data_IF_975283979080
#
_entry.id   IF_975283979080
#
_cell.length_a   1.000
_cell.length_b   1.000
_cell.length_c   1.000
_cell.angle_alpha   90.00
_cell.angle_beta   90.00
_cell.angle_gamma   90.00
#
_symmetry.space_group_name_H-M   'P 1'
#
loop_
_entity.id
_entity.type
_entity.pdbx_description
1 polymer ?
#
# COMPACT_ATOMS: atom_id res chain seq x y z
N UNK A 1 -2.87 1.26 3.35
CA UNK A 1 -2.84 1.62 2.46
C UNK A 1 -3.53 3.39 2.13
N UNK A 2 -4.81 3.42 2.19
CA UNK A 2 -4.53 5.17 1.09
C UNK A 2 -3.54 5.80 1.97
N UNK A 3 -3.02 6.12 3.48
CA UNK A 3 -2.19 7.16 3.69
C UNK A 3 -0.94 6.78 2.89
N UNK A 4 -0.56 5.27 2.80
CA UNK A 4 0.72 5.05 1.87
C UNK A 4 0.66 5.43 0.54
N UNK A 5 -0.29 5.89 -0.68
CA UNK A 5 -0.11 5.44 -1.74
C UNK A 5 -1.12 7.28 -1.79
N UNK A 6 -1.42 7.81 -0.66
CA UNK A 6 -1.60 9.15 -1.13
C UNK A 6 -0.86 10.31 -0.47
N UNK A 7 -0.03 10.00 0.87
CA UNK A 7 0.69 10.81 1.27
C UNK A 7 1.65 11.57 0.55
N UNK A 8 2.39 10.66 -0.58
CA UNK A 8 3.65 11.65 -0.85
C UNK A 8 2.97 12.64 -2.10
N UNK A 9 1.96 12.02 -3.03
CA UNK A 9 1.24 13.24 -4.54
C UNK A 9 0.86 14.27 -2.84
N UNK A 10 -0.30 14.11 -2.28
CA UNK A 10 -0.76 15.14 -1.31
C UNK A 10 0.31 15.97 -1.02
N UNK A 11 1.43 15.29 -0.09
CA UNK A 11 2.74 16.34 0.20
C UNK A 11 3.30 17.54 -1.15
N UNK A 12 4.11 16.27 -2.07
CA UNK A 12 4.25 17.13 -3.27
C UNK A 12 2.93 18.63 -3.75
N UNK A 13 2.59 17.93 -3.95
CA UNK A 13 1.23 18.49 -4.76
C UNK A 13 0.23 20.10 -3.69
N UNK A 14 0.70 20.03 -2.84
CA UNK A 14 0.53 20.81 -1.53
C UNK A 14 1.20 22.14 -1.84
N UNK A 15 2.72 21.66 -1.22
CA UNK A 15 4.04 22.23 -1.75
C UNK A 15 3.99 23.52 -3.32
N UNK A 16 3.63 22.39 -4.13
CA UNK A 16 3.56 22.68 -5.42
C UNK A 16 2.26 23.83 -5.80
N UNK A 17 1.20 23.73 -5.05
CA UNK A 17 -0.02 24.61 -4.87
C UNK A 17 0.63 26.21 -4.49
N UNK A 18 1.26 25.67 -2.93
CA UNK A 18 1.70 26.98 -2.44
C UNK A 18 2.75 27.67 -3.21
N UNK A 19 3.75 27.26 -3.98
CA UNK A 19 4.94 27.64 -5.00
C UNK A 19 3.84 28.10 -6.11
N UNK A 20 3.29 27.87 -6.79
CA UNK A 20 2.63 28.44 -7.92
C UNK A 20 1.98 29.76 -7.86
N UNK A 21 0.89 29.51 -6.31
CA UNK A 21 0.46 30.73 -5.53
C UNK A 21 1.10 31.71 -5.67
N UNK A 22 2.42 31.70 -5.20
CA UNK A 22 3.46 32.74 -5.09
C UNK A 22 3.80 33.08 -6.28
N UNK A 23 4.52 32.22 -7.36
CA UNK A 23 4.91 32.82 -8.32
C UNK A 23 3.69 33.85 -9.41
N UNK A 24 2.81 33.13 -9.36
CA UNK A 24 1.33 33.70 -10.52
C UNK A 24 0.45 33.63 -9.95
N UNK A 25 0.02 33.89 -8.60
CA UNK A 25 -1.22 34.56 -7.84
C UNK A 25 -2.49 33.39 -7.97
N UNK A 26 -3.24 34.30 -8.29
CA UNK A 26 -4.74 33.89 -8.49
C UNK A 26 -4.75 33.41 -9.86
N UNK A 27 -4.33 34.15 -10.69
CA UNK A 27 -4.49 33.00 -12.09
C UNK A 27 -3.94 31.73 -12.38
N UNK A 28 -2.44 31.46 -11.43
CA UNK A 28 -1.91 30.11 -11.33
C UNK A 28 -2.66 29.39 -10.67
N UNK A 29 -3.04 29.88 -9.00
CA UNK A 29 -4.01 29.06 -8.67
C UNK A 29 -5.44 28.69 -9.24
N UNK A 30 -6.11 29.20 -10.06
CA UNK A 30 -7.13 28.32 -10.98
C UNK A 30 -6.41 27.68 -12.17
N UNK A 31 -5.20 27.97 -12.52
CA UNK A 31 -4.78 26.53 -13.49
C UNK A 31 -4.43 25.25 -12.64
N UNK A 32 -4.48 25.84 -11.62
CA UNK A 32 -3.62 24.50 -10.95
C UNK A 32 -4.61 23.76 -10.60
N UNK A 33 -5.66 24.32 -9.84
CA UNK A 33 -6.76 23.73 -9.26
C UNK A 33 -7.68 22.92 -9.97
N UNK A 34 -7.77 23.82 -11.59
CA UNK A 34 -8.48 23.19 -12.71
C UNK A 34 -7.64 22.04 -13.20
N UNK A 35 -6.25 22.00 -13.43
CA UNK A 35 -5.40 20.53 -13.24
C UNK A 35 -5.71 19.42 -12.11
N UNK A 36 -5.43 19.55 -11.14
CA UNK A 36 -6.11 18.73 -10.35
C UNK A 36 -7.31 18.13 -10.30
N UNK A 37 -8.33 19.18 -10.82
CA UNK A 37 -9.71 19.02 -10.96
C UNK A 37 -9.83 17.63 -12.31
N UNK A 38 -9.10 17.81 -13.39
CA UNK A 38 -9.16 17.07 -14.54
C UNK A 38 -8.35 15.38 -13.84
N UNK A 39 -7.24 15.68 -13.61
CA UNK A 39 -6.08 14.54 -12.74
C UNK A 39 -7.09 13.79 -11.51
N UNK A 40 -8.33 14.31 -10.57
CA UNK A 40 -9.34 13.56 -10.09
C UNK A 40 -10.61 13.11 -11.19
N UNK A 41 -11.11 13.50 -12.13
CA UNK A 41 -11.79 13.19 -13.22
C UNK A 41 -11.29 12.08 -13.76
N UNK A 42 -10.15 12.00 -14.31
CA UNK A 42 -9.49 11.02 -15.11
C UNK A 42 -9.16 9.92 -14.43
N UNK A 43 -9.13 10.05 -12.98
CA UNK A 43 -8.66 9.05 -11.78
C UNK A 43 -10.25 8.44 -11.78
N UNK A 44 -10.90 9.24 -11.38
CA UNK A 44 -12.19 8.44 -11.35
C UNK A 44 -12.70 7.35 -12.57
N UNK A 45 -12.64 8.27 -13.90
CA UNK A 45 -12.79 7.64 -15.45
C UNK A 45 -12.18 6.23 -15.51
N UNK A 46 -10.68 6.53 -14.77
CA UNK A 46 -9.70 5.08 -14.73
C UNK A 46 -10.14 3.88 -14.07
N UNK A 47 -10.57 4.59 -12.40
CA UNK A 47 -11.06 3.19 -11.61
C UNK A 47 -11.95 2.71 -12.31
N UNK A 48 -13.27 3.75 -12.52
CA UNK A 48 -14.74 3.06 -13.53
C UNK A 48 -14.42 2.23 -14.27
N UNK A 49 -13.13 2.31 -15.41
CA UNK A 49 -12.87 1.16 -16.35
C UNK A 49 -12.49 0.27 -15.84
N UNK A 50 -11.44 0.59 -14.77
CA UNK A 50 -10.94 -1.03 -13.81
C UNK A 50 -11.89 -1.90 -13.43
N UNK A 51 -12.50 -1.11 -13.20
CA UNK A 51 -13.74 -1.69 -12.19
C UNK A 51 -14.99 -2.63 -13.25
N UNK A 52 -15.19 -1.99 -14.13
CA UNK A 52 -15.73 -2.75 -15.05
C UNK A 52 -15.47 -3.84 -15.94
N UNK A 53 -14.04 -3.53 -16.19
CA UNK A 53 -13.35 -4.23 -17.79
C UNK A 53 -12.04 -4.77 -16.66
N UNK A 54 -11.65 -5.87 -17.58
CA UNK A 54 -10.41 -5.89 -17.31
C UNK A 54 -9.15 -5.18 -18.45
N UNK A 55 -9.45 -4.41 -18.93
CA UNK A 55 -8.55 -4.44 -20.31
C UNK A 55 -7.05 -3.70 -19.72
N UNK A 56 -7.24 -3.30 -18.82
CA UNK A 56 -6.52 -2.20 -18.20
C UNK A 56 -5.10 -2.70 -17.16
N UNK A 57 -3.99 -3.38 -17.32
CA UNK A 57 -2.81 -4.09 -16.71
C UNK A 57 -2.53 -3.06 -16.40
N UNK A 58 -2.49 -2.42 -15.04
CA UNK A 58 -1.35 -1.49 -14.44
C UNK A 58 -0.51 -1.45 -14.44
N UNK A 59 0.45 -3.02 -14.10
CA UNK A 59 1.86 -3.46 -14.79
C UNK A 59 2.50 -2.80 -15.90
N UNK A 60 1.44 -2.47 -17.14
CA UNK A 60 1.61 -2.41 -18.52
C UNK A 60 1.61 -1.31 -18.80
N UNK A 61 0.94 -0.35 -17.97
CA UNK A 61 1.00 0.79 -18.22
C UNK A 61 1.45 1.96 -17.66
N UNK A 62 2.22 1.49 -15.97
CA UNK A 62 2.73 1.96 -15.08
C UNK A 62 4.08 2.65 -15.57
N UNK A 63 5.10 2.05 -16.45
CA UNK A 63 5.98 2.65 -16.77
C UNK A 63 6.14 4.32 -17.74
N UNK A 64 4.95 3.93 -18.37
CA UNK A 64 4.79 5.57 -19.02
C UNK A 64 4.34 6.28 -18.48
N UNK A 65 3.83 5.95 -17.37
CA UNK A 65 2.99 7.05 -16.31
C UNK A 65 4.64 7.48 -15.36
N UNK A 66 5.25 7.10 -14.87
CA UNK A 66 6.68 6.87 -14.01
C UNK A 66 7.51 8.06 -15.26
N UNK A 67 7.44 7.78 -16.55
CA UNK A 67 8.21 8.44 -17.54
C UNK A 67 7.64 9.84 -17.54
N UNK A 68 6.61 10.01 -17.48
CA UNK A 68 5.75 11.13 -17.43
C UNK A 68 5.51 12.11 -16.52
N UNK A 69 5.94 11.16 -15.02
CA UNK A 69 5.82 11.84 -14.00
C UNK A 69 7.77 12.28 -13.83
N UNK A 70 8.58 11.65 -14.32
CA UNK A 70 10.23 11.72 -13.99
C UNK A 70 10.54 12.84 -15.21
N UNK A 71 9.50 12.85 -16.16
CA UNK A 71 10.01 14.69 -17.11
C UNK A 71 9.56 15.42 -16.86
N UNK A 72 8.33 15.61 -16.12
CA UNK A 72 7.93 16.91 -15.52
C UNK A 72 8.58 17.29 -14.77
N UNK A 73 9.14 16.49 -13.39
CA UNK A 73 9.53 16.75 -12.65
C UNK A 73 11.25 16.98 -12.70
N UNK A 74 12.09 16.55 -13.36
CA UNK A 74 13.12 17.10 -13.97
C UNK A 74 13.44 18.43 -14.66
N UNK A 75 12.24 18.63 -15.79
CA UNK A 75 11.62 20.15 -16.01
C UNK A 75 11.00 20.73 -14.73
N UNK A 76 10.83 20.33 -13.94
CA UNK A 76 10.34 21.62 -12.54
C UNK A 76 11.85 21.35 -12.14
N UNK A 77 12.59 20.75 -11.76
CA UNK A 77 13.88 20.84 -11.09
C UNK A 77 14.88 22.31 -11.84
N UNK A 78 14.97 21.63 -13.46
CA UNK A 78 15.25 22.46 -14.65
C UNK A 78 15.68 24.11 -14.10
N UNK A 79 13.90 24.20 -14.11
CA UNK A 79 13.53 25.67 -14.53
C UNK A 79 13.67 26.40 -12.87
N UNK A 80 12.95 25.26 -12.01
CA UNK A 80 13.37 26.04 -10.61
C UNK A 80 15.14 26.42 -9.96
N UNK A 81 15.98 26.09 -10.83
CA UNK A 81 17.34 26.26 -10.81
C UNK A 81 17.78 27.43 -12.15
N UNK A 82 17.30 27.46 -12.73
CA UNK A 82 16.98 28.53 -14.18
C UNK A 82 16.49 29.64 -13.51
N UNK A 83 15.02 29.68 -13.38
CA UNK A 83 14.68 30.77 -12.96
C UNK A 83 14.51 31.38 -10.98
N UNK A 84 14.69 30.26 -10.50
CA UNK A 84 14.25 30.32 -9.04
C UNK A 84 15.21 31.68 -7.51
N UNK A 85 16.27 31.07 -8.62
CA UNK A 85 16.91 32.48 -7.94
C UNK A 85 17.33 33.87 -8.20
N UNK A 86 16.31 34.55 -9.35
CA UNK A 86 16.57 35.88 -9.64
C UNK A 86 15.49 36.96 -9.05
N UNK A 87 15.46 37.19 -8.35
CA UNK A 87 14.75 38.37 -7.70
C UNK A 87 14.15 39.72 -8.55
N UNK A 88 15.13 39.78 -10.11
CA UNK A 88 15.06 40.07 -11.00
C UNK A 88 14.38 39.37 -11.78
N UNK A 89 12.98 39.80 -11.93
CA UNK A 89 12.14 39.87 -13.07
C UNK A 89 11.93 38.67 -14.11
N UNK A 90 12.23 37.26 -13.63
CA UNK A 90 11.84 35.64 -14.63
C UNK A 90 10.99 36.64 -15.66
N UNK A 91 11.67 35.82 -16.54
CA UNK A 91 10.47 36.42 -17.62
C UNK A 91 9.58 35.39 -17.65
N UNK A 92 8.10 36.53 -17.52
CA UNK A 92 6.95 36.50 -17.74
C UNK A 92 6.71 34.56 -18.07
N UNK A 93 6.77 34.01 -19.44
CA UNK A 93 7.51 32.81 -20.41
C UNK A 93 7.65 31.87 -18.96
N UNK A 94 8.68 32.17 -18.17
CA UNK A 94 9.51 31.28 -17.73
C UNK A 94 8.66 30.89 -16.25
N UNK A 95 7.60 31.74 -15.28
CA UNK A 95 6.40 31.74 -14.58
C UNK A 95 5.32 30.73 -14.89
N UNK A 96 5.39 31.35 -16.30
CA UNK A 96 4.07 30.35 -17.15
C UNK A 96 4.73 29.24 -17.57
N UNK A 97 5.47 28.68 -17.63
CA UNK A 97 6.01 26.83 -17.88
C UNK A 97 6.12 26.49 -16.65
N UNK A 98 6.68 27.31 -15.12
CA UNK A 98 6.69 26.33 -14.08
C UNK A 98 5.37 26.27 -13.50
N UNK A 99 4.52 27.09 -13.67
CA UNK A 99 2.67 26.84 -13.56
C UNK A 99 2.23 25.64 -13.83
N UNK A 100 2.23 25.72 -15.68
CA UNK A 100 2.18 24.45 -16.49
C UNK A 100 2.38 23.61 -15.68
N UNK A 101 3.82 23.58 -16.04
CA UNK A 101 4.73 22.24 -15.78
C UNK A 101 3.96 21.62 -14.55
N UNK A 102 4.26 22.45 -13.03
CA UNK A 102 4.11 22.20 -12.10
C UNK A 102 1.88 21.62 -11.73
N UNK A 103 1.49 22.32 -12.34
CA UNK A 103 -0.33 21.80 -13.06
C UNK A 103 0.04 20.65 -13.23
N UNK A 104 0.32 20.33 -14.12
CA UNK A 104 0.50 18.75 -15.50
C UNK A 104 1.14 17.60 -13.71
N UNK A 105 1.89 18.20 -13.48
CA UNK A 105 2.86 17.09 -12.51
C UNK A 105 1.87 16.34 -11.55
N UNK A 106 1.16 17.68 -10.84
CA UNK A 106 0.07 17.50 -9.55
C UNK A 106 -1.05 16.87 -10.16
N UNK A 107 -1.43 16.91 -11.58
CA UNK A 107 -2.42 16.07 -12.37
C UNK A 107 -2.32 15.03 -12.18
N UNK A 108 -0.73 14.43 -12.64
CA UNK A 108 -0.71 13.74 -13.21
C UNK A 108 0.13 12.36 -11.77
N UNK A 109 0.50 13.23 -10.65
CA UNK A 109 0.64 12.26 -9.43
C UNK A 109 -0.93 12.34 -8.83
N UNK A 110 -1.79 12.96 -9.21
CA UNK A 110 -2.87 12.38 -8.08
C UNK A 110 -3.47 11.26 -9.62
N UNK A 111 -3.89 11.70 -10.98
CA UNK A 111 -4.11 10.54 -11.50
C UNK A 111 -3.88 9.10 -11.29
N UNK A 112 -2.15 8.98 -10.84
CA UNK A 112 -1.40 7.83 -10.48
C UNK A 112 -2.01 7.11 -9.02
N UNK A 113 -1.89 8.06 -8.02
CA UNK A 113 -2.46 7.66 -6.75
C UNK A 113 -4.14 7.45 -6.47
N UNK A 114 -4.78 7.90 -7.21
CA UNK A 114 -5.79 8.11 -6.30
C UNK A 114 -6.71 6.86 -7.12
N UNK A 115 -6.73 6.35 -8.19
CA UNK A 115 -7.71 5.27 -8.44
C UNK A 115 -7.59 3.89 -7.70
N UNK A 116 -6.19 3.14 -7.50
CA UNK A 116 -6.16 2.44 -6.51
C UNK A 116 -7.04 2.94 -5.31
N UNK A 117 -7.23 4.26 -4.38
CA UNK A 117 -7.60 4.29 -3.36
C UNK A 117 -8.76 4.17 -3.80
N UNK A 118 -9.82 4.73 -4.85
CA UNK A 118 -10.72 4.74 -4.69
C UNK A 118 -11.83 3.48 -5.16
N UNK A 119 -10.80 2.27 -5.61
CA UNK A 119 -11.26 0.99 -6.08
C UNK A 119 -11.65 0.21 -4.25
N UNK A 120 -10.54 1.02 -3.36
CA UNK A 120 -10.52 -0.11 -2.04
C UNK A 120 -11.97 -0.60 -1.42
N UNK A 121 -12.83 0.44 -1.07
CA UNK A 121 -14.26 0.31 -0.52
C UNK A 121 -14.41 -1.66 -1.61
N UNK A 122 -14.80 -1.35 -2.78
CA UNK A 122 -14.89 -2.88 -3.31
C UNK A 122 -13.75 -3.74 -2.49
N UNK A 123 -12.99 -3.76 -2.86
CA UNK A 123 -12.08 -4.90 -2.03
C UNK A 123 -12.31 -5.31 -0.58
N UNK A 124 -13.19 -4.89 0.17
CA UNK A 124 -13.51 -4.95 1.29
C UNK A 124 -14.31 -5.64 1.65
N UNK A 125 -15.08 -6.00 0.83
CA UNK A 125 -16.21 -7.49 0.22
C UNK A 125 -15.72 -8.64 0.81
N UNK A 126 -15.07 -9.10 1.67
CA UNK A 126 -14.71 -10.68 1.46
C UNK A 126 -15.80 -12.16 1.30
N UNK A 127 -15.55 -13.04 0.43
CA UNK A 127 -16.59 -14.06 -0.13
C UNK A 127 -16.99 -14.43 1.85
N UNK A 128 -18.11 -14.44 2.13
CA UNK A 128 -18.86 -14.66 2.94
C UNK A 128 -19.65 -13.12 4.10
N UNK A 129 -18.55 -12.10 4.08
CA UNK A 129 -19.03 -11.02 4.68
C UNK A 129 -20.15 -10.04 3.70
N UNK A 130 -21.07 -9.82 4.03
CA UNK A 130 -22.05 -8.82 3.12
C UNK A 130 -21.28 -7.03 3.88
N UNK A 131 -21.91 -6.49 2.33
CA UNK A 131 -21.64 -4.69 3.00
C UNK A 131 -21.88 -3.97 4.42
N UNK A 132 -22.78 -4.65 5.06
CA UNK A 132 -23.45 -4.70 6.11
C UNK A 132 -22.86 -5.08 7.06
N UNK A 133 -21.80 -5.84 7.12
CA UNK A 133 -21.09 -6.17 8.48
C UNK A 133 -19.73 -5.46 8.86
N UNK A 134 -19.83 -6.02 10.47
CA UNK A 134 -18.96 -4.89 10.77
C UNK A 134 -17.66 -4.44 10.66
N UNK A 135 -17.16 -5.88 10.02
CA UNK A 135 -15.95 -5.75 9.29
C UNK A 135 -16.01 -4.49 8.77
N UNK A 136 -16.52 -4.62 7.43
CA UNK A 136 -16.55 -3.69 6.40
C UNK A 136 -16.76 -2.56 7.03
N UNK A 137 -17.75 -2.11 7.52
CA UNK A 137 -17.78 -1.07 8.17
C UNK A 137 -16.30 -0.09 9.28
N UNK A 138 -16.01 -1.02 9.77
CA UNK A 138 -14.74 -0.92 10.22
C UNK A 138 -13.51 -0.55 9.51
N UNK A 139 -13.60 -0.74 8.24
CA UNK A 139 -12.45 -0.43 7.11
C UNK A 139 -12.88 0.71 6.49
N UNK A 140 -14.49 0.44 6.10
CA UNK A 140 -15.37 2.13 5.35
C UNK A 140 -14.58 3.07 6.15
N UNK A 141 -14.56 3.18 7.70
CA UNK A 141 -14.50 3.96 8.82
C UNK A 141 -12.97 4.34 8.83
N UNK A 142 -12.16 3.49 8.64
CA UNK A 142 -10.54 4.03 8.36
C UNK A 142 -9.97 4.32 7.39
N UNK A 143 -10.80 3.85 5.78
CA UNK A 143 -10.75 4.65 4.28
C UNK A 143 -11.46 6.08 4.76
N UNK A 144 -12.63 6.34 4.85
CA UNK A 144 -12.62 7.73 5.03
C UNK A 144 -12.09 8.71 6.34
N UNK A 145 -11.45 7.76 7.24
CA UNK A 145 -10.64 8.38 8.24
C UNK A 145 -9.22 8.97 7.65
N UNK A 146 -8.59 8.05 6.88
CA UNK A 146 -7.48 8.26 5.89
C UNK A 146 -7.48 9.35 5.51
N UNK A 147 -8.59 9.41 4.24
CA UNK A 147 -8.99 10.66 3.72
C UNK A 147 -9.03 12.10 4.46
N UNK A 148 -9.50 12.31 5.54
CA UNK A 148 -10.06 13.06 6.24
C UNK A 148 -8.35 13.55 6.72
N UNK A 149 -7.95 12.49 7.38
CA UNK A 149 -6.46 13.19 7.82
C UNK A 149 -5.75 13.67 6.77
N UNK A 150 -5.40 12.96 5.95
CA UNK A 150 -4.96 13.34 4.57
C UNK A 150 -5.15 15.05 4.07
N UNK A 151 -6.57 15.15 4.42
CA UNK A 151 -7.13 16.82 3.60
C UNK A 151 -6.52 17.85 5.00
N UNK A 152 -6.88 17.31 6.36
CA UNK A 152 -6.50 18.07 7.32
C UNK A 152 -4.61 18.42 7.10
N UNK A 153 -4.47 17.44 6.82
CA UNK A 153 -2.46 17.59 6.57
C UNK A 153 -2.29 18.49 5.80
N UNK A 154 -2.84 18.18 4.23
CA UNK A 154 -3.00 19.10 3.33
C UNK A 154 -3.12 20.63 3.96
N UNK A 155 -4.06 20.94 4.39
CA UNK A 155 -4.51 22.42 4.42
C UNK A 155 -3.21 22.70 5.59
N UNK A 156 -3.57 21.84 6.92
CA UNK A 156 -2.19 22.70 7.53
C UNK A 156 -0.64 22.47 7.16
N UNK A 157 -0.21 21.63 6.34
CA UNK A 157 0.82 21.98 5.38
C UNK A 157 0.94 22.93 4.22
N UNK A 158 -0.07 23.58 4.14
CA UNK A 158 -0.28 24.50 2.72
C UNK A 158 -0.12 25.65 3.58
N UNK A 159 -0.66 25.77 5.12
CA UNK A 159 -0.38 27.15 5.83
C UNK A 159 0.66 27.21 6.43
N UNK A 160 1.19 26.38 6.96
CA UNK A 160 2.72 26.35 7.05
C UNK A 160 3.62 26.74 5.97
N UNK A 161 3.66 26.12 4.84
CA UNK A 161 4.10 26.78 3.68
C UNK A 161 4.31 28.38 3.16
N UNK A 162 2.76 28.72 3.76
CA UNK A 162 2.71 30.18 3.92
C UNK A 162 3.15 31.11 4.62
N UNK A 163 2.86 30.77 6.05
CA UNK A 163 4.01 31.35 7.27
C UNK A 163 5.35 31.04 7.00
N UNK A 164 5.61 30.14 6.78
CA UNK A 164 7.23 30.03 7.08
C UNK A 164 8.47 31.32 6.23
N UNK A 165 9.34 31.86 7.19
CA UNK A 165 10.04 32.53 6.41
C UNK A 165 11.32 32.18 6.75
N UNK A 166 12.42 32.29 6.07
CA UNK A 166 11.98 32.73 4.49
C UNK A 166 11.66 32.00 3.14
N UNK A 167 10.66 32.30 2.77
CA UNK A 167 9.96 31.93 1.48
C UNK A 167 11.10 30.85 0.81
N UNK A 168 12.09 30.99 0.23
CA UNK A 168 13.36 30.28 0.14
C UNK A 168 13.15 28.64 0.18
N UNK A 169 12.50 28.70 1.44
CA UNK A 169 12.36 27.12 2.07
C UNK A 169 11.51 26.58 1.39
N UNK A 170 10.48 27.02 0.99
CA UNK A 170 9.06 26.09 0.19
C UNK A 170 9.92 25.78 -0.91
N UNK A 171 10.39 26.62 -1.78
CA UNK A 171 10.90 25.68 -3.18
C UNK A 171 11.99 24.95 -2.75
N UNK A 172 12.58 25.03 -1.86
CA UNK A 172 14.10 24.12 -1.31
C UNK A 172 13.39 22.66 -0.95
N UNK A 173 12.38 22.88 -0.30
CA UNK A 173 11.64 21.51 0.75
C UNK A 173 11.42 20.94 -0.60
N UNK A 174 10.04 21.54 -2.03
CA UNK A 174 9.69 21.20 -2.98
C UNK A 174 11.06 20.34 -3.83
N UNK A 175 11.54 21.06 -4.04
CA UNK A 175 13.11 20.47 -4.91
C UNK A 175 13.64 19.48 -4.33
N UNK A 176 13.98 19.50 -3.39
CA UNK A 176 14.40 18.07 -2.58
C UNK A 176 13.31 16.77 -2.40
N UNK A 177 12.15 17.11 -1.93
CA UNK A 177 10.92 16.12 -2.17
C UNK A 177 10.70 15.62 -4.13
N UNK A 178 10.69 16.38 -4.84
CA UNK A 178 10.94 16.22 -6.30
C UNK A 178 12.31 15.26 -6.54
N UNK A 179 13.69 16.14 -6.33
CA UNK A 179 14.50 15.10 -6.20
C UNK A 179 14.62 13.39 -6.22
N UNK A 180 13.85 13.20 -4.81
CA UNK A 180 13.45 11.99 -4.14
C UNK A 180 12.88 11.51 -4.95
N UNK A 181 12.09 11.62 -5.56
CA UNK A 181 10.74 11.15 -6.06
C UNK A 181 11.27 11.04 -7.64
N UNK A 182 12.18 11.98 -8.11
CA UNK A 182 13.01 11.92 -9.50
C UNK A 182 13.50 9.99 -8.97
N UNK A 183 14.46 10.11 -8.00
CA UNK A 183 15.06 8.86 -7.90
C UNK A 183 14.38 7.45 -7.83
N UNK A 184 12.85 7.72 -7.32
CA UNK A 184 12.24 6.57 -7.05
C UNK A 184 11.68 5.97 -8.42
N UNK A 185 10.99 7.43 -9.17
CA UNK A 185 10.81 7.01 -10.64
C UNK A 185 11.36 6.13 -11.51
N UNK A 186 13.03 7.09 -11.36
CA UNK A 186 13.73 6.34 -12.47
C UNK A 186 14.24 4.91 -11.97
N UNK A 187 14.17 4.27 -10.98
CA UNK A 187 13.91 2.76 -11.15
C UNK A 187 13.12 2.22 -11.31
N UNK A 188 12.24 2.73 -11.19
CA UNK A 188 10.15 2.22 -11.53
C UNK A 188 10.25 2.40 -12.51
N UNK A 189 10.62 3.05 -13.63
CA UNK A 189 10.76 3.09 -15.09
C UNK A 189 11.74 2.21 -15.81
N UNK A 190 12.90 1.87 -15.28
CA UNK A 190 13.46 0.88 -15.96
C UNK A 190 13.19 -0.83 -15.54
N UNK A 191 12.38 -1.01 -14.36
CA UNK A 191 11.77 -2.01 -14.60
C UNK A 191 11.45 -3.28 -15.40
N UNK A 192 10.17 -2.16 -15.93
CA UNK A 192 9.85 -3.13 -17.24
C UNK A 192 10.42 -3.37 -18.49
N UNK A 193 11.50 -2.66 -18.40
CA UNK A 193 12.37 -1.93 -20.02
C UNK A 193 13.58 -3.30 -19.85
N UNK A 194 13.85 -3.57 -18.76
CA UNK A 194 14.81 -5.01 -18.38
C UNK A 194 13.97 -6.37 -18.37
N UNK A 195 12.65 -6.14 -17.92
CA UNK A 195 12.23 -7.55 -18.19
C UNK A 195 11.45 -7.46 -20.01
N UNK A 196 11.29 -6.98 -20.45
CA UNK A 196 11.01 -6.70 -22.03
C UNK A 196 12.08 -7.26 -22.75
N UNK A 197 13.37 -6.15 -22.40
CA UNK A 197 14.41 -6.79 -23.12
C UNK A 197 14.68 -8.39 -23.06
N UNK A 198 14.54 -8.61 -21.81
CA UNK A 198 14.70 -10.65 -21.59
C UNK A 198 13.87 -10.92 -21.94
N UNK A 199 12.69 -10.72 -22.15
CA UNK A 199 11.42 -11.42 -23.30
C UNK A 199 11.64 -11.28 -24.92
N UNK A 200 12.65 -9.93 -24.67
CA UNK A 200 12.92 -9.74 -26.72
C UNK A 200 14.36 -10.67 -27.11
N UNK A 201 14.59 -11.52 -26.41
CA UNK A 201 15.72 -12.10 -26.34
C UNK A 201 17.25 -10.98 -26.04
N UNK A 202 17.11 -10.20 -25.57
CA UNK A 202 18.24 -9.10 -26.17
C UNK A 202 19.62 -9.89 -24.80
N UNK A 203 20.99 -9.42 -24.95
CA UNK A 203 21.74 -10.35 -24.30
C UNK A 203 22.00 -9.58 -23.53
N UNK A 204 21.05 -9.37 -22.66
CA UNK A 204 20.54 -8.57 -21.35
C UNK A 204 21.41 -9.60 -20.16
N UNK A 205 22.29 -10.14 -20.19
CA UNK A 205 23.15 -10.39 -18.66
C UNK A 205 23.32 -9.63 -17.74
N UNK A 206 22.60 -10.02 -16.80
CA UNK A 206 22.40 -9.49 -15.10
C UNK A 206 24.06 -9.50 -14.79
N UNK A 207 24.77 -10.38 -14.98
CA UNK A 207 26.07 -10.41 -14.41
C UNK A 207 26.95 -9.02 -15.73
N UNK A 208 26.36 -8.46 -16.25
CA UNK A 208 27.22 -6.97 -17.19
C UNK A 208 27.07 -6.03 -15.93
N UNK A 209 28.39 -5.33 -15.69
CA UNK A 209 28.04 -4.98 -13.68
C UNK A 209 27.59 -3.25 -14.28
N UNK A 210 27.14 -2.78 -15.57
CA UNK A 210 26.32 -1.66 -16.04
C UNK A 210 24.55 -2.18 -15.99
N UNK A 211 24.71 -3.52 -16.26
CA UNK A 211 22.81 -4.11 -16.02
C UNK A 211 22.89 -4.85 -14.42
N UNK A 212 24.28 -5.06 -13.80
CA UNK A 212 23.65 -5.30 -12.25
C UNK A 212 23.52 -4.23 -11.56
N UNK A 213 24.23 -3.01 -11.58
CA UNK A 213 23.73 -1.59 -11.28
C UNK A 213 22.40 -1.29 -11.04
N UNK A 214 21.76 -0.94 -12.58
CA UNK A 214 20.51 -0.97 -12.65
C UNK A 214 19.34 -1.82 -12.27
N UNK A 215 19.48 -3.04 -11.88
CA UNK A 215 18.84 -4.52 -11.72
C UNK A 215 18.82 -3.87 -10.12
N UNK A 216 20.08 -3.78 -9.60
CA UNK A 216 19.86 -3.63 -8.11
C UNK A 216 19.43 -2.31 -7.70
N UNK A 217 19.25 -1.55 -8.37
CA UNK A 217 18.78 -0.36 -7.78
C UNK A 217 17.04 -0.63 -8.43
N UNK A 218 16.94 -1.01 -8.99
CA UNK A 218 15.27 -1.59 -9.11
C UNK A 218 14.80 -2.03 -7.96
N UNK A 219 15.30 -3.24 -7.60
CA UNK A 219 15.27 -4.11 -6.99
C UNK A 219 15.18 -3.31 -5.27
N UNK A 220 16.40 -2.07 -5.24
CA UNK A 220 16.36 -1.25 -4.03
C UNK A 220 14.78 -0.47 -4.09
N UNK A 221 14.45 -0.07 -4.98
CA UNK A 221 13.28 0.99 -5.11
C UNK A 221 12.04 0.49 -5.17
N UNK A 222 12.32 -0.72 -5.42
CA UNK A 222 10.60 -1.88 -4.98
C UNK A 222 10.92 -1.89 -3.56
N UNK A 223 11.10 -2.69 -3.29
CA UNK A 223 11.46 -2.94 -1.65
C UNK A 223 11.91 -1.60 -0.58
N UNK A 224 12.31 -0.98 -1.02
CA UNK A 224 12.01 0.14 -0.04
C UNK A 224 11.39 1.55 -0.28
N UNK A 225 10.31 1.76 -1.13
CA UNK A 225 9.17 2.16 -1.45
C UNK A 225 8.83 3.20 -0.40
N UNK A 226 8.76 2.72 0.82
CA UNK A 226 8.54 3.35 1.93
C UNK A 226 9.24 4.42 2.58
N UNK A 227 10.72 4.25 1.91
CA UNK A 227 11.66 5.42 2.12
C UNK A 227 11.37 6.78 1.65
N UNK A 228 11.17 6.46 0.75
CA UNK A 228 10.74 7.85 -0.20
C UNK A 228 9.70 8.42 0.37
N UNK A 229 8.58 8.38 0.81
CA UNK A 229 7.29 8.49 1.91
C UNK A 229 7.96 9.11 3.45
N UNK A 230 8.32 8.13 3.41
CA UNK A 230 9.52 9.17 5.11
C UNK A 230 10.17 10.29 4.53
N UNK A 231 11.14 10.31 3.71
CA UNK A 231 12.10 11.61 3.28
C UNK A 231 10.92 12.22 2.91
N UNK A 232 9.45 12.34 2.18
CA UNK A 232 8.72 13.61 2.59
C UNK A 232 8.21 13.70 3.72
N UNK A 233 8.02 13.19 4.53
CA UNK A 233 7.56 13.37 5.64
C UNK A 233 8.40 14.00 6.67
N UNK A 234 9.79 13.49 6.37
CA UNK A 234 10.90 14.54 7.20
C UNK A 234 11.03 15.33 6.79
N UNK A 235 11.12 15.91 5.41
CA UNK A 235 11.01 17.31 5.37
C UNK A 235 9.57 18.17 5.43
N UNK A 236 8.29 17.49 5.72
CA UNK A 236 7.16 18.39 6.22
C UNK A 236 6.98 18.39 7.98
N UNK A 237 7.93 17.50 8.56
CA UNK A 237 8.24 17.50 9.82
C UNK A 237 9.34 18.73 9.80
N UNK A 238 10.28 18.99 9.26
CA UNK A 238 11.44 20.14 9.02
C UNK A 238 10.90 21.50 8.83
N UNK A 239 9.61 21.72 8.18
CA UNK A 239 9.08 22.78 8.03
C UNK A 239 8.08 23.13 8.64
N UNK A 240 7.93 21.90 9.93
CA UNK A 240 6.92 22.25 11.20
C UNK A 240 7.61 22.83 12.30
N UNK A 241 8.99 22.10 12.30
CA UNK A 241 9.82 22.54 13.42
C UNK A 241 10.67 23.80 12.72
N UNK A 242 10.48 24.36 11.71
CA UNK A 242 11.02 25.65 11.53
C UNK A 242 9.43 26.64 11.57
N UNK A 243 8.72 25.84 11.59
CA UNK A 243 7.83 27.00 12.05
C UNK A 243 7.32 27.22 13.28
N UNK A 244 7.20 26.36 13.85
CA UNK A 244 7.07 25.84 15.54
C UNK A 244 8.22 26.78 15.91
N UNK A 245 9.49 26.83 15.78
CA UNK A 245 10.72 27.61 16.02
C UNK A 245 10.80 29.61 16.06
N UNK A 246 9.96 29.36 14.83
CA UNK A 246 9.81 30.76 14.32
C UNK A 246 8.81 31.52 15.15
N UNK A 247 7.15 30.54 16.03
CA UNK A 247 6.64 31.08 16.70
C UNK A 247 7.07 31.15 17.83
N UNK A 248 8.21 30.63 18.22
CA UNK A 248 8.69 31.02 19.64
C UNK A 248 9.22 32.66 20.46
N UNK A 249 9.51 32.92 19.29
CA UNK A 249 10.11 34.25 19.50
C UNK A 249 9.41 35.66 18.83
N UNK A 250 9.22 36.89 19.28
CA UNK A 250 8.73 37.62 18.36
C UNK A 250 9.71 38.56 18.12
N UNK A 251 10.09 38.54 16.63
CA UNK A 251 10.95 39.56 16.29
C UNK A 251 10.85 40.67 15.82
N UNK A 252 9.45 41.14 15.81
CA UNK A 252 9.09 42.40 15.04
C UNK A 252 8.73 43.32 15.91
N UNK A 253 9.44 44.47 15.63
CA UNK A 253 9.30 45.51 16.59
C UNK A 253 7.63 45.69 17.22
N UNK A 254 7.13 46.20 18.20
CA UNK A 254 5.69 46.61 18.39
C UNK A 254 5.56 48.57 19.36
N UNK A 255 4.86 48.99 19.14
CA UNK A 255 4.67 49.93 19.44
C UNK A 255 3.54 50.33 20.68
N UNK A 256 2.97 49.17 20.93
CA UNK A 256 1.55 49.61 21.77
C UNK A 256 1.25 47.76 22.09
N UNK A 257 0.74 47.80 23.48
CA UNK A 257 0.44 46.27 24.34
C UNK A 257 -0.88 45.68 22.94
N UNK A 258 -1.12 46.53 22.53
CA UNK A 258 -2.24 45.77 20.89
C UNK A 258 -1.90 44.80 20.14
N UNK A 259 -0.86 45.94 19.46
CA UNK A 259 -0.08 45.22 18.65
C UNK A 259 0.66 43.78 19.14
N UNK A 260 1.09 44.15 20.64
CA UNK A 260 1.79 42.73 21.06
C UNK A 260 1.32 41.78 21.18
N UNK A 261 -0.41 41.89 21.62
CA UNK A 261 -1.44 40.81 21.98
C UNK A 261 -1.59 39.88 20.15
N UNK A 262 -1.73 40.86 19.11
CA UNK A 262 -1.83 40.66 17.51
C UNK A 262 -0.71 39.74 17.50
N UNK A 263 0.78 39.78 18.02
CA UNK A 263 1.68 39.12 17.55
C UNK A 263 2.29 38.13 18.12
N UNK A 264 1.68 38.12 19.43
CA UNK A 264 1.33 36.45 20.74
C UNK A 264 -0.09 35.74 19.54
N UNK A 265 -0.51 36.26 19.19
CA UNK A 265 -1.71 35.60 18.80
C UNK A 265 -1.29 34.85 17.46
N UNK A 266 -1.00 35.42 16.23
CA UNK A 266 -0.40 35.41 15.46
C UNK A 266 0.58 33.79 16.02
N UNK A 267 1.76 34.40 16.09
CA UNK A 267 2.77 32.88 17.07
C UNK A 267 2.08 31.97 17.95
N UNK A 268 0.99 31.55 18.72
CA UNK A 268 0.91 31.04 18.84
C UNK A 268 -0.24 29.93 17.94
N UNK A 269 -0.46 30.87 17.04
CA UNK A 269 -1.03 30.48 16.13
C UNK A 269 -0.64 29.39 14.73
N UNK A 270 1.03 29.95 15.01
CA UNK A 270 1.95 29.12 13.74
C UNK A 270 2.25 27.90 14.63
N UNK A 271 2.58 27.82 16.28
CA UNK A 271 2.92 27.05 16.59
C UNK A 271 1.77 25.80 17.00
N UNK A 272 0.91 25.98 17.03
CA UNK A 272 -0.86 25.31 16.75
C UNK A 272 -0.76 24.63 15.34
N UNK A 273 -0.24 25.17 13.99
CA UNK A 273 -0.22 24.78 13.16
C UNK A 273 0.83 23.48 12.32
N UNK A 274 2.26 23.50 12.89
CA UNK A 274 2.51 23.28 13.23
C UNK A 274 3.10 21.74 13.94
N UNK A 275 2.14 21.98 15.18
CA UNK A 275 1.80 20.49 16.01
C UNK A 275 0.95 19.88 15.60
N UNK A 276 0.02 20.66 14.79
CA UNK A 276 -0.76 19.80 13.78
C UNK A 276 -0.15 18.98 12.85
N UNK A 277 0.72 19.42 12.18
CA UNK A 277 1.63 18.63 10.94
C UNK A 277 2.07 17.80 11.73
N UNK A 278 2.91 17.85 12.94
CA UNK A 278 3.66 16.62 13.40
C UNK A 278 2.76 15.27 13.93
N UNK A 279 1.46 16.14 14.43
CA UNK A 279 0.43 15.06 14.81
C UNK A 279 -0.22 14.22 13.50
N UNK A 280 -0.19 14.57 12.52
CA UNK A 280 -0.88 14.33 11.22
C UNK A 280 0.12 13.14 10.92
N UNK A 281 1.38 13.37 11.11
CA UNK A 281 2.57 12.80 10.20
C UNK A 281 2.79 11.73 11.44
N UNK A 282 2.55 12.18 12.94
CA UNK A 282 3.08 10.46 13.69
C UNK A 282 1.48 9.68 13.44
N UNK A 283 0.69 10.05 13.40
CA UNK A 283 -1.08 9.14 13.26
C UNK A 283 -0.24 8.51 11.70
N UNK A 284 -0.19 9.24 10.60
CA UNK A 284 0.06 8.69 9.28
C UNK A 284 0.84 7.40 9.81
N UNK A 285 2.88 8.26 10.13
CA UNK A 285 3.33 6.82 10.92
C UNK A 285 3.17 5.36 11.50
N UNK A 286 2.12 6.00 12.34
CA UNK A 286 1.70 4.78 12.98
C UNK A 286 0.51 3.79 12.41
N UNK A 287 -0.42 4.37 11.64
CA UNK A 287 -0.86 3.68 10.25
C UNK A 287 -0.05 3.29 9.39
N UNK A 288 0.94 3.32 8.70
CA UNK A 288 2.15 2.81 7.89
C UNK A 288 2.90 1.86 8.22
N UNK A 289 2.70 1.95 9.86
CA UNK A 289 3.97 0.96 10.23
C UNK A 289 3.00 0.21 11.17
N UNK A 290 2.62 0.29 12.48
CA UNK A 290 2.08 -0.39 13.35
C UNK A 290 0.31 -1.50 12.71
N UNK A 291 0.10 -0.10 12.34
CA UNK A 291 -1.82 -0.65 11.99
C UNK A 291 -1.28 -1.56 10.31
N UNK A 292 -0.44 -1.24 9.36
CA UNK A 292 -0.42 -2.04 8.52
C UNK A 292 0.62 -2.96 8.99
N UNK A 293 1.18 -3.77 9.68
CA UNK A 293 2.03 -4.73 10.07
C UNK A 293 1.00 -5.72 10.56
N UNK A 294 0.43 -4.92 11.25
CA UNK A 294 -0.81 -6.12 12.25
C UNK A 294 -2.16 -6.49 11.33
N UNK A 295 -2.64 -5.77 10.00
CA UNK A 295 -3.52 -6.07 8.89
C UNK A 295 -2.55 -6.92 7.89
N UNK A 296 -1.67 -6.96 8.00
CA UNK A 296 -0.47 -7.79 6.96
C UNK A 296 0.24 -8.94 7.52
N UNK A 297 0.02 -9.20 8.97
CA UNK A 297 0.67 -10.14 9.66
C UNK A 297 0.26 -11.25 9.17
N UNK A 298 1.21 -12.39 8.87
CA UNK A 298 1.13 -13.89 8.47
C UNK A 298 0.58 -14.67 9.63
N UNK A 299 -1.10 -14.90 9.35
CA UNK A 299 -1.08 -15.70 10.49
C UNK A 299 -0.06 -17.49 10.04
N UNK A 300 0.09 -17.89 11.24
CA UNK A 300 1.12 -19.09 11.56
C UNK A 300 0.17 -19.91 11.41
N UNK A 301 0.36 -21.03 10.72
CA UNK A 301 -0.54 -22.24 10.57
C UNK A 301 0.15 -23.04 11.57
N UNK A 302 -1.18 -23.53 12.34
CA UNK A 302 -1.04 -24.12 13.59
C UNK A 302 -0.30 -25.96 13.15
N UNK A 303 1.19 -25.72 14.44
CA UNK A 303 1.25 -27.38 14.04
C UNK A 303 1.19 -28.37 13.77
N UNK A 304 1.65 -29.11 13.20
CA UNK A 304 1.05 -30.65 12.36
C UNK A 304 0.71 -31.48 13.81
N UNK A 305 -0.37 -31.82 14.08
CA UNK A 305 -0.76 -32.76 14.80
C UNK A 305 0.08 -33.68 14.95
N UNK A 306 0.20 -35.16 16.09
CA UNK A 306 0.42 -36.55 16.15
C UNK A 306 -0.16 -37.40 15.78
N UNK A 307 0.37 -38.40 15.10
CA UNK A 307 -0.67 -39.93 14.61
C UNK A 307 0.16 -41.03 14.67
N UNK A 308 -0.50 -42.14 14.29
CA UNK A 308 -0.11 -43.17 14.37
C UNK A 308 -0.09 -43.87 12.45
N UNK A 309 1.34 -44.12 12.43
CA UNK A 309 1.41 -44.91 10.37
C UNK A 309 1.70 -46.17 10.72
N UNK A 310 0.35 -47.17 10.16
CA UNK A 310 0.90 -48.52 10.21
C UNK A 310 1.89 -48.73 8.61
N UNK A 311 3.48 -48.90 9.03
CA UNK A 311 3.91 -49.21 7.26
C UNK A 311 3.52 -50.68 6.87
N UNK A 312 3.11 -51.40 7.58
CA UNK A 312 2.65 -52.73 6.63
C UNK A 312 1.62 -52.88 6.22
N UNK A 313 0.42 -51.90 7.01
CA UNK A 313 -0.89 -52.14 6.31
C UNK A 313 -0.81 -50.52 5.16
N UNK A 314 0.40 -49.26 5.36
CA UNK A 314 0.88 -48.36 4.49
C UNK A 314 -0.68 -47.56 4.42
N UNK A 315 -0.96 -47.06 5.85
CA UNK A 315 -2.14 -46.34 6.39
C UNK A 315 -1.53 -45.78 7.46
N UNK A 316 -2.12 -44.41 7.76
CA UNK A 316 -2.37 -43.24 8.81
C UNK A 316 -3.55 -43.27 9.34
N UNK A 317 -3.37 -43.44 11.25
CA UNK A 317 -4.24 -43.67 12.34
C UNK A 317 -4.33 -42.68 12.39
N UNK A 318 -5.76 -41.87 12.33
CA UNK A 318 -5.73 -40.73 13.84
C UNK A 318 -7.23 -41.36 14.62
N UNK A 319 -7.03 -41.09 15.96
CA UNK A 319 -8.05 -41.39 16.77
C UNK A 319 -9.07 -40.49 16.32
N UNK A 320 -10.36 -40.35 16.45
CA UNK A 320 -11.44 -40.00 16.14
C UNK A 320 -11.30 -38.87 17.46
N UNK A 321 -11.56 -39.20 18.99
CA UNK A 321 -11.48 -38.68 19.91
C UNK A 321 -10.94 -37.14 19.81
N UNK A 322 -9.40 -37.43 18.93
CA UNK A 322 -8.63 -36.10 19.22
C UNK A 322 -8.82 -35.12 18.33
N UNK A 323 -10.24 -35.25 17.36
CA UNK A 323 -10.71 -34.42 16.00
C UNK A 323 -12.03 -34.36 15.84
N UNK A 324 -12.64 -34.88 17.69
CA UNK A 324 -14.03 -34.47 17.32
C UNK A 324 -14.74 -33.16 18.18
N UNK A 325 -13.79 -32.62 18.79
CA UNK A 325 -13.61 -31.07 19.21
C UNK A 325 -14.58 -29.69 18.13
N UNK A 326 -15.05 -30.26 17.00
CA UNK A 326 -14.99 -28.87 15.98
C UNK A 326 -14.13 -28.34 15.40
N UNK A 327 -13.20 -27.97 16.13
CA UNK A 327 -11.44 -27.47 15.43
C UNK A 327 -10.84 -27.90 14.32
N UNK A 328 -10.16 -27.12 14.01
CA UNK A 328 -9.63 -27.07 13.10
C UNK A 328 -7.76 -27.88 13.64
N UNK A 329 -8.33 -29.22 12.76
CA UNK A 329 -6.67 -30.06 13.07
C UNK A 329 -6.22 -30.63 11.87
N UNK A 330 -4.51 -30.53 12.04
CA UNK A 330 -3.89 -30.16 10.80
C UNK A 330 -2.47 -31.34 10.79
N UNK A 331 -2.58 -31.70 9.89
CA UNK A 331 -1.30 -33.29 9.74
C UNK A 331 -0.74 -33.03 8.76
N UNK A 332 0.91 -33.52 9.05
CA UNK A 332 1.68 -33.13 7.98
C UNK A 332 2.17 -35.02 7.89
N UNK A 333 2.47 -35.07 6.72
CA UNK A 333 3.52 -36.15 6.30
C UNK A 333 4.77 -36.24 4.91
N UNK A 334 5.66 -36.13 5.51
CA UNK A 334 7.05 -36.15 4.39
C UNK A 334 7.22 -37.38 3.73
N UNK A 335 7.32 -37.30 2.32
CA UNK A 335 6.96 -37.99 1.31
C UNK A 335 8.84 -37.99 0.69
N UNK A 336 8.98 -39.30 0.20
CA UNK A 336 9.93 -39.92 -0.15
C UNK A 336 11.11 -39.00 -1.01
N UNK A 337 10.09 -38.06 -1.48
CA UNK A 337 10.94 -37.04 -2.60
C UNK A 337 10.86 -35.50 -1.36
N UNK A 338 10.61 -35.48 -0.24
CA UNK A 338 11.03 -34.40 0.66
C UNK A 338 10.01 -33.43 0.96
N UNK A 339 8.51 -34.23 0.21
CA UNK A 339 7.45 -33.07 0.23
C UNK A 339 6.63 -33.06 1.39
N UNK A 340 6.49 -32.43 2.28
CA UNK A 340 5.78 -31.68 2.95
C UNK A 340 3.70 -31.86 2.54
N UNK A 341 3.33 -33.23 2.43
CA UNK A 341 2.04 -32.87 2.30
C UNK A 341 0.92 -32.76 3.68
N UNK A 342 0.57 -31.79 3.19
CA UNK A 342 -0.47 -31.39 4.79
C UNK A 342 -2.23 -31.88 4.39
N UNK A 343 -2.87 -31.96 5.65
CA UNK A 343 -4.05 -32.24 5.05
C UNK A 343 -4.95 -31.66 6.36
N UNK A 344 -6.25 -31.33 6.25
CA UNK A 344 -6.56 -30.85 7.20
C UNK A 344 -8.09 -31.45 7.93
N UNK A 345 -8.42 -31.68 8.86
CA UNK A 345 -9.57 -32.02 9.58
C UNK A 345 -10.42 -31.68 10.66
N UNK A 346 -11.50 -31.67 10.58
CA UNK A 346 -12.63 -31.04 11.37
C UNK A 346 -14.15 -31.97 11.37
N UNK A 347 -14.61 -31.95 12.48
CA UNK A 347 -16.21 -32.71 12.20
C UNK A 347 -17.03 -31.60 12.38
N UNK A 348 -18.09 -32.29 11.67
CA UNK A 348 -18.89 -30.65 10.93
C UNK A 348 -20.17 -31.31 12.39
N UNK A 349 -20.17 -29.76 11.84
CA UNK A 349 -21.50 -29.46 13.25
C UNK A 349 -22.79 -30.30 13.29
N UNK A 350 -23.28 -30.75 14.02
CA UNK A 350 -24.35 -31.70 13.81
C UNK A 350 -24.48 -32.99 13.48
N UNK A 351 -23.46 -33.51 13.21
CA UNK A 351 -22.90 -34.67 12.10
C UNK A 351 -21.93 -35.83 12.57
N UNK A 352 -21.70 -36.69 12.33
CA UNK A 352 -20.67 -37.71 12.64
C UNK A 352 -20.05 -37.51 11.69
N UNK A 353 -20.04 -36.76 10.50
CA UNK A 353 -18.63 -36.63 9.61
C UNK A 353 -18.27 -35.85 9.93
N UNK A 354 -17.09 -35.58 8.99
CA UNK A 354 -15.70 -35.02 9.15
C UNK A 354 -15.51 -34.29 8.01
N UNK A 355 -15.01 -33.44 7.96
CA UNK A 355 -14.60 -32.64 6.67
C UNK A 355 -13.10 -32.43 6.27
N UNK A 356 -12.82 -33.27 5.49
CA UNK A 356 -11.61 -34.08 5.18
C UNK A 356 -10.90 -33.55 3.73
N UNK A 357 -9.89 -32.60 3.63
CA UNK A 357 -9.17 -32.60 2.79
C UNK A 357 -7.10 -31.89 2.68
N UNK A 358 -6.96 -31.58 1.62
CA UNK A 358 -5.91 -31.64 1.62
C UNK A 358 -5.96 -30.02 2.02
N UNK A 359 -4.51 -29.35 2.93
CA UNK A 359 -4.39 -27.85 3.27
C UNK A 359 -3.99 -27.25 1.89
N UNK A 360 -4.68 -27.17 0.96
CA UNK A 360 -4.19 -26.43 0.05
C UNK A 360 -5.94 -26.80 -0.71
N UNK A 361 -5.84 -25.76 -1.95
CA UNK A 361 -7.12 -25.22 -2.79
C UNK A 361 -6.95 -25.53 -4.31
N UNK A 362 -7.74 -25.52 -5.20
CA UNK A 362 -7.28 -25.03 -6.42
C UNK A 362 -7.14 -23.88 -7.08
N UNK A 363 -7.61 -23.07 -6.28
CA UNK A 363 -7.53 -21.37 -6.78
C UNK A 363 -6.30 -20.68 -5.91
N UNK A 364 -5.70 -21.10 -4.66
CA UNK A 364 -5.09 -20.63 -4.02
C UNK A 364 -3.96 -21.37 -3.72
N UNK A 365 -3.52 -22.45 -4.06
CA UNK A 365 -2.43 -23.43 -3.88
C UNK A 365 -2.44 -23.98 -2.49
N UNK A 366 -1.59 -24.50 -1.67
CA UNK A 366 -0.37 -24.98 -0.72
C UNK A 366 -0.45 -23.49 0.27
N UNK A 367 -1.38 -22.62 -0.01
CA UNK A 367 -1.49 -21.61 1.05
C UNK A 367 -1.70 -22.06 2.37
N UNK A 368 -2.94 -23.01 2.20
CA UNK A 368 -3.34 -23.27 4.10
C UNK A 368 -4.62 -23.36 4.55
N UNK A 369 -5.10 -23.77 5.48
CA UNK A 369 -6.27 -23.25 6.18
C UNK A 369 -5.64 -22.18 7.61
N UNK A 370 -6.75 -21.46 8.30
CA UNK A 370 -6.37 -21.89 9.93
C UNK A 370 -8.07 -21.20 10.46
N UNK A 371 -8.02 -21.28 11.95
CA UNK A 371 -9.18 -21.12 12.57
C UNK A 371 -9.07 -19.32 12.91
N UNK A 372 -9.84 -19.00 13.18
CA UNK A 372 -10.25 -17.67 13.90
C UNK A 372 -11.55 -17.12 14.08
N UNK A 373 -12.06 -17.56 15.68
CA UNK A 373 -12.88 -16.76 16.34
C UNK A 373 -14.00 -18.44 15.58
N UNK A 374 -13.38 -19.79 15.65
CA UNK A 374 -14.75 -20.98 14.95
C UNK A 374 -14.74 -20.87 13.49
N UNK A 375 -14.03 -20.43 12.89
CA UNK A 375 -14.11 -20.32 11.75
C UNK A 375 -13.24 -20.45 10.25
N UNK A 376 -12.99 -21.18 9.73
CA UNK A 376 -12.23 -22.14 9.07
C UNK A 376 -11.88 -20.64 7.41
N UNK A 377 -10.70 -20.20 8.02
CA UNK A 377 -10.33 -19.43 6.82
C UNK A 377 -9.01 -19.48 5.80
N UNK A 378 -9.41 -19.34 4.40
CA UNK A 378 -7.70 -19.54 3.24
C UNK A 378 -6.85 -18.68 3.79
N UNK A 379 -5.71 -18.91 4.32
CA UNK A 379 -4.68 -18.08 4.43
C UNK A 379 -3.80 -17.18 3.36
N UNK A 380 -4.40 -16.86 2.72
CA UNK A 380 -4.30 -16.53 1.01
C UNK A 380 -5.45 -15.24 0.74
N UNK A 381 -6.67 -16.07 0.83
CA UNK A 381 -7.71 -15.32 0.21
C UNK A 381 -8.48 -14.67 1.24
N UNK A 382 -8.51 -15.07 2.10
CA UNK A 382 -8.83 -14.73 3.95
C UNK A 382 -10.39 -15.01 3.54
N UNK A 383 -10.75 -15.90 2.57
CA UNK A 383 -12.20 -16.43 2.62
C UNK A 383 -12.35 -17.51 3.88
N UNK A 384 -13.56 -17.01 4.13
CA UNK A 384 -14.19 -18.42 5.36
C UNK A 384 -14.88 -19.27 4.64
N UNK A 385 -14.69 -20.47 5.11
CA UNK A 385 -14.77 -21.92 4.55
C UNK A 385 -16.52 -22.05 5.45
N UNK A 386 -17.04 -22.69 4.79
CA UNK A 386 -18.53 -23.22 5.17
C UNK A 386 -17.69 -24.94 5.83
N UNK A 387 -18.00 -24.92 6.82
CA UNK A 387 -17.33 -26.32 7.44
C UNK A 387 -18.05 -27.84 6.70
N UNK A 388 -19.28 -27.29 6.46
CA UNK A 388 -20.32 -28.50 5.84
C UNK A 388 -19.72 -28.80 4.60
N UNK A 389 -19.06 -27.43 4.02
CA UNK A 389 -18.53 -28.04 2.59
C UNK A 389 -17.22 -28.36 2.38
N UNK A 390 -16.68 -28.67 3.50
CA UNK A 390 -15.15 -28.98 3.85
C UNK A 390 -15.13 -30.29 3.16
N UNK A 391 -14.30 -30.85 2.28
CA UNK A 391 -14.68 -32.47 1.86
C UNK A 391 -15.59 -32.22 0.31
N UNK A 392 -15.49 -31.50 0.01
CA UNK A 392 -16.57 -31.30 -1.57
C UNK A 392 -15.38 -30.20 -2.50
N UNK A 393 -15.40 -30.86 -3.60
CA UNK A 393 -14.33 -30.48 -4.70
C UNK A 393 -15.08 -28.81 -5.28
N UNK A 394 -13.85 -27.63 -4.89
CA UNK A 394 -14.16 -26.70 -6.35
C UNK A 394 -14.15 -25.03 -4.42
N UNK A 395 -14.13 -24.30 -6.01
CA UNK A 395 -13.63 -22.77 -5.49
C UNK A 395 -12.26 -22.94 -4.52
N UNK A 396 -12.28 -22.40 -3.39
CA UNK A 396 -11.63 -22.33 -2.06
C UNK A 396 -11.47 -23.35 -1.45
N UNK A 397 -12.49 -24.26 -1.76
CA UNK A 397 -12.71 -25.45 -0.74
C UNK A 397 -11.43 -26.10 -0.92
N UNK A 398 -10.91 -26.98 0.58
CA UNK A 398 -9.86 -27.71 0.62
C UNK A 398 -10.16 -28.99 -0.15
N UNK A 399 -9.41 -29.06 -1.40
CA UNK A 399 -8.82 -30.46 -2.30
C UNK A 399 -9.60 -31.48 -1.44
N UNK A 400 -10.59 -32.20 -1.82
CA UNK A 400 -10.95 -33.80 -1.12
C UNK A 400 -10.07 -34.45 -0.82
N UNK A 401 -9.84 -35.17 0.46
CA UNK A 401 -8.95 -36.59 0.83
C UNK A 401 -10.12 -37.70 1.02
N UNK A 402 -9.71 -38.83 0.35
CA UNK A 402 -10.49 -40.17 1.04
C UNK A 402 -10.30 -40.05 2.47
N UNK A 403 -11.24 -41.11 3.12
CA UNK A 403 -10.86 -41.13 4.09
C UNK A 403 -11.95 -42.45 4.96
N UNK A 404 -11.36 -43.75 5.67
CA UNK A 404 -12.40 -44.42 5.99
C UNK A 404 -12.41 -44.22 8.13
N UNK A 405 -13.67 -45.10 8.50
CA UNK A 405 -13.96 -44.72 10.00
C UNK A 405 -13.85 -46.22 10.14
N UNK A 406 -12.84 -46.35 10.91
CA UNK A 406 -12.75 -47.71 11.39
C UNK A 406 -12.51 -48.13 12.55
N UNK A 407 -12.74 -48.75 13.55
CA UNK A 407 -12.23 -49.27 15.17
C UNK A 407 -11.93 -47.49 15.96
N UNK A 408 -13.09 -46.34 15.94
CA UNK A 408 -12.52 -45.35 16.36
C UNK A 408 -11.78 -44.53 15.66
N UNK A 409 -11.13 -44.80 14.54
CA UNK A 409 -10.04 -44.01 14.34
C UNK A 409 -10.93 -43.53 12.76
N UNK A 410 -10.08 -42.26 12.18
CA UNK A 410 -9.86 -42.21 10.90
C UNK A 410 -8.59 -42.49 10.11
N UNK A 411 -9.05 -43.13 9.12
CA UNK A 411 -7.58 -43.79 8.21
C UNK A 411 -7.66 -43.26 7.16
N UNK A 412 -6.88 -42.95 6.70
CA UNK A 412 -6.09 -42.52 5.48
C UNK A 412 -4.68 -43.11 5.01
N UNK A 413 -4.79 -43.77 3.37
CA UNK A 413 -3.94 -44.32 2.63
C UNK A 413 -2.67 -43.55 2.20
N UNK A 414 -1.73 -44.16 2.33
CA UNK A 414 -0.77 -43.26 2.09
C UNK A 414 -0.28 -43.00 0.57
N UNK A 415 -1.03 -43.91 0.07
CA UNK A 415 -1.02 -43.65 -1.78
C UNK A 415 -2.05 -42.21 -1.88
N UNK A 416 -3.11 -42.14 -0.67
CA UNK A 416 -4.04 -40.95 -1.61
C UNK A 416 -3.39 -39.46 -1.03
N UNK A 417 -2.27 -39.74 0.20
CA UNK A 417 -1.52 -38.33 0.53
C UNK A 417 -0.58 -38.41 -0.31
N UNK A 418 0.24 -39.49 -0.92
CA UNK A 418 1.54 -39.26 -1.93
C UNK A 418 0.84 -38.50 -3.32
N UNK A 419 -0.59 -39.36 -3.84
CA UNK A 419 -1.05 -38.56 -4.96
C UNK A 419 -1.40 -36.48 -4.14
N UNK A 420 -1.80 -36.30 -3.42
CA UNK A 420 -1.47 -35.03 -3.11
C UNK A 420 -0.48 -34.16 -3.21
N UNK A 421 0.41 -34.40 -3.44
CA UNK A 421 2.18 -34.42 -3.66
C UNK A 421 2.46 -33.13 -4.57
N UNK A 422 1.33 -33.08 -5.79
CA UNK A 422 1.55 -32.19 -6.61
C UNK A 422 1.06 -31.01 -6.33
N UNK A 423 0.22 -30.61 -5.30
CA UNK A 423 -0.28 -29.63 -4.86
C UNK A 423 0.27 -29.07 -3.91
N UNK A 424 1.80 -29.58 -3.31
CA UNK A 424 2.44 -28.66 -2.96
C UNK A 424 4.00 -28.93 -3.13
N UNK A 425 4.12 -28.94 -4.40
CA UNK A 425 5.40 -28.66 -5.56
C UNK A 425 5.92 -27.05 -5.48
#
# INVERSE_FOLDING_TARGET
MVTQDLFLAVTLTTLMHVFIGRLSGRKGLLIHGAALGLGVLASVALAAVKFNTRLIISSHWNHYIYAVILSLTLLILLFSILFGRQESRPMRAGRALLCVTGSLLSATLIFYSLPGVLLYPFSFNTMGQGYFSSYYAVRMAGWLGALVLLFVYSRLLSRCALYIKPFALVPAALNAGLLSFAVYCFGRFFAPWVNRAKWLGWPVKYTDEAYGWIGSWMMFTASHSMLFIWILAAIAVLLAVLLFRQGTVIREPYDNPAQLRKLKARNRHWRRVAMGILLCVALCAVIMTVVKTDDTRQVELSAPEVYTVDQEAGMILVPMENVSDGHLHRFEYRTDKNIDVRWIVVKKPNSAAFGVGLDACEVCGNAGYFERNGQIICKRCDVVMNINTIGFKGGCNPIPMPYEVKDGNLIFRLSDIIAGEKEFR
#
